data_IF_483706600314
#
_entry.id   IF_483706600314
#
_cell.length_a   1.000
_cell.length_b   1.000
_cell.length_c   1.000
_cell.angle_alpha   90.00
_cell.angle_beta   90.00
_cell.angle_gamma   90.00
#
_symmetry.space_group_name_H-M   'P 1'
#
loop_
_entity.id
_entity.type
_entity.pdbx_description
1 polymer ?
#
# COMPACT_ATOMS: atom_id res chain seq x y z
N UNK A 1 27.20 10.80 -0.51
CA UNK A 1 26.07 10.81 -1.98
C UNK A 1 25.26 11.42 -1.79
N UNK A 2 25.05 11.90 -2.76
CA UNK A 2 23.66 12.66 -2.95
C UNK A 2 22.82 11.44 -3.17
N UNK A 3 21.64 11.51 -2.43
CA UNK A 3 20.92 10.95 -2.72
C UNK A 3 20.11 11.78 -3.69
N UNK A 4 20.43 11.12 -4.72
CA UNK A 4 19.29 11.12 -6.30
C UNK A 4 18.28 11.26 -6.12
N UNK A 5 17.27 12.08 -5.20
CA UNK A 5 15.78 12.33 -5.15
C UNK A 5 15.18 12.34 -6.16
N UNK A 6 15.18 10.87 -6.83
CA UNK A 6 14.34 10.14 -8.22
C UNK A 6 12.44 10.92 -7.64
N UNK A 7 12.72 12.20 -8.12
CA UNK A 7 11.07 12.83 -7.55
C UNK A 7 10.31 11.76 -8.27
N UNK A 8 10.00 10.97 -8.12
CA UNK A 8 8.59 10.20 -8.49
C UNK A 8 7.76 11.24 -8.22
N UNK A 9 6.96 11.28 -9.76
CA UNK A 9 6.00 12.21 -9.85
C UNK A 9 4.63 11.46 -8.95
N UNK A 10 3.76 12.39 -8.20
CA UNK A 10 2.67 11.64 -7.48
C UNK A 10 1.73 10.92 -8.13
N UNK A 11 1.60 10.39 -9.32
CA UNK A 11 1.36 9.75 -10.43
C UNK A 11 1.53 7.85 -10.21
N UNK A 12 2.90 8.66 -10.34
CA UNK A 12 3.81 7.35 -10.61
C UNK A 12 3.42 5.84 -9.25
N UNK A 13 3.21 6.79 -7.84
CA UNK A 13 2.95 6.34 -6.66
C UNK A 13 1.39 5.97 -6.48
N UNK A 14 0.81 6.79 -7.52
CA UNK A 14 -0.88 6.51 -7.52
C UNK A 14 -0.91 5.17 -8.38
N UNK A 15 0.12 4.71 -9.49
CA UNK A 15 0.26 3.72 -10.32
C UNK A 15 0.26 2.50 -9.90
N UNK A 16 1.60 2.84 -9.04
CA UNK A 16 1.90 1.46 -8.42
C UNK A 16 0.91 1.12 -7.04
N UNK A 17 0.37 2.04 -6.12
CA UNK A 17 -0.62 1.61 -5.45
C UNK A 17 -2.18 0.49 -6.45
N UNK A 18 -2.30 1.25 -7.63
CA UNK A 18 -3.63 0.89 -8.24
C UNK A 18 -3.20 -0.52 -8.74
N UNK A 19 -1.75 -1.06 -9.23
CA UNK A 19 -1.46 -1.97 -9.25
C UNK A 19 -1.46 -3.33 -8.08
N UNK A 20 -0.82 -2.58 -6.80
CA UNK A 20 -0.74 -3.39 -5.76
C UNK A 20 -2.34 -3.78 -5.48
N UNK A 21 -3.45 -3.24 -5.75
CA UNK A 21 -4.20 -3.17 -4.86
C UNK A 21 -5.03 -4.63 -6.38
N UNK A 22 -4.69 -4.93 -7.27
CA UNK A 22 -5.14 -5.71 -8.18
C UNK A 22 -4.64 -7.27 -7.88
N UNK A 23 -3.57 -7.25 -6.77
CA UNK A 23 -2.47 -8.31 -6.24
C UNK A 23 -2.87 -8.60 -4.44
N UNK A 24 -3.60 -7.49 -3.90
CA UNK A 24 -4.60 -7.50 -2.82
C UNK A 24 -5.32 -8.50 -2.88
N UNK A 25 -5.06 -10.00 -2.30
CA UNK A 25 -6.01 -10.75 -2.07
C UNK A 25 -6.96 -10.22 -1.88
N UNK A 26 -8.18 -10.40 -2.76
CA UNK A 26 -9.92 -10.43 -1.83
C UNK A 26 -10.09 -11.87 -1.35
N UNK A 27 -10.71 -11.76 -0.03
CA UNK A 27 -11.01 -13.12 0.61
C UNK A 27 -10.97 -14.43 0.35
N UNK A 28 -11.40 -14.61 -0.93
CA UNK A 28 -11.56 -16.24 -1.82
C UNK A 28 -10.60 -16.99 -2.66
N UNK A 29 -9.40 -16.27 -2.66
CA UNK A 29 -8.70 -17.09 -4.00
C UNK A 29 -7.01 -17.91 -3.62
N UNK A 30 -7.24 -19.27 -3.69
CA UNK A 30 -6.88 -19.70 -3.49
C UNK A 30 -5.53 -20.11 -2.38
N UNK A 31 -5.59 -20.52 -1.20
CA UNK A 31 -5.26 -22.17 -1.06
C UNK A 31 -5.41 -22.58 0.07
N UNK A 32 -5.50 -23.62 0.65
CA UNK A 32 -5.62 -25.11 1.50
C UNK A 32 -5.46 -24.13 2.95
N UNK A 33 -4.87 -23.08 3.20
CA UNK A 33 -4.55 -22.56 4.74
C UNK A 33 -4.79 -21.06 4.60
N UNK A 34 -6.34 -21.26 5.25
CA UNK A 34 -7.63 -20.12 5.95
C UNK A 34 -7.01 -18.70 6.05
N UNK A 35 -5.61 -18.40 6.19
CA UNK A 35 -5.06 -17.14 7.09
C UNK A 35 -3.82 -16.59 6.38
N UNK A 36 -3.52 -16.57 4.98
CA UNK A 36 -2.80 -15.62 4.89
C UNK A 36 -3.17 -14.46 4.35
N UNK A 37 -2.84 -13.50 5.18
CA UNK A 37 -2.94 -12.11 5.07
C UNK A 37 -1.83 -11.56 3.83
N UNK A 38 -2.38 -11.36 2.95
CA UNK A 38 -1.69 -10.58 2.10
C UNK A 38 -1.51 -8.79 2.04
N UNK A 39 -0.26 -8.88 2.29
CA UNK A 39 0.58 -7.53 3.06
C UNK A 39 0.79 -6.16 1.59
N UNK A 40 0.83 -5.53 2.10
CA UNK A 40 0.78 -4.51 0.72
C UNK A 40 1.63 -4.28 0.22
N UNK A 41 2.84 -4.56 0.68
CA UNK A 41 4.18 -4.65 0.44
C UNK A 41 4.72 -5.97 -0.65
N UNK A 42 3.71 -7.27 -0.14
CA UNK A 42 3.91 -8.12 -1.04
C UNK A 42 3.19 -8.02 -2.28
N UNK A 43 1.67 -7.47 -2.24
CA UNK A 43 1.20 -7.07 -3.59
C UNK A 43 2.12 -5.77 -4.47
N UNK A 44 2.94 -4.96 -3.96
CA UNK A 44 3.66 -4.17 -4.88
C UNK A 44 4.70 -5.36 -5.23
N UNK A 45 5.43 -6.36 -4.58
CA UNK A 45 6.11 -7.25 -5.35
C UNK A 45 5.24 -7.86 -7.08
N UNK A 46 4.76 -8.85 -6.08
CA UNK A 46 3.84 -9.21 -7.07
C UNK A 46 3.82 -7.95 -8.30
N UNK A 47 2.82 -7.09 -8.35
CA UNK A 47 3.04 -6.02 -9.28
C UNK A 47 3.96 -5.74 -9.97
N UNK A 48 4.99 -5.78 -8.89
CA UNK A 48 6.78 -5.48 -10.15
C UNK A 48 6.86 -6.89 -10.90
N UNK A 49 6.72 -8.30 -10.14
CA UNK A 49 7.08 -8.82 -11.05
C UNK A 49 6.22 -9.62 -11.96
N UNK A 50 5.03 -9.12 -12.45
CA UNK A 50 3.88 -8.94 -13.51
C UNK A 50 4.18 -7.51 -14.35
N UNK A 51 5.49 -7.14 -13.94
CA UNK A 51 5.69 -6.10 -14.88
C UNK A 51 4.93 -4.95 -14.95
N UNK A 52 3.15 -4.56 -14.32
CA UNK A 52 2.94 -3.76 -14.42
C UNK A 52 3.02 -2.34 -13.91
N UNK A 53 3.93 -2.23 -12.83
CA UNK A 53 4.67 -1.23 -12.64
C UNK A 53 6.26 -1.00 -12.39
N UNK A 54 7.07 0.00 -12.44
CA UNK A 54 8.77 0.11 -12.56
C UNK A 54 8.86 0.09 -11.19
N UNK A 55 10.12 -0.71 -11.06
CA UNK A 55 10.83 -0.78 -9.58
C UNK A 55 11.24 0.40 -9.11
N UNK A 56 11.48 1.74 -9.27
CA UNK A 56 11.78 2.56 -8.57
C UNK A 56 9.85 3.01 -7.88
N UNK A 57 8.80 3.01 -9.00
CA UNK A 57 7.61 3.28 -8.64
C UNK A 57 6.96 2.48 -7.29
N UNK A 58 7.47 1.00 -7.30
CA UNK A 58 7.37 0.23 -5.99
C UNK A 58 7.97 0.58 -4.51
N UNK A 59 9.23 0.90 -4.93
CA UNK A 59 9.94 1.67 -4.08
C UNK A 59 9.87 3.13 -3.27
N UNK A 60 9.17 3.84 -4.15
CA UNK A 60 8.22 5.49 -3.37
C UNK A 60 7.29 4.72 -3.02
N UNK A 61 6.22 3.82 -3.24
CA UNK A 61 5.06 3.23 -2.68
C UNK A 61 5.52 2.63 -1.63
N UNK A 62 5.97 2.24 -1.35
CA UNK A 62 7.04 1.32 -0.49
C UNK A 62 7.03 1.84 1.10
N UNK A 63 8.12 3.21 0.48
CA UNK A 63 8.37 4.49 1.64
C UNK A 63 7.62 4.64 1.81
N UNK A 64 6.32 5.51 1.23
CA UNK A 64 4.89 5.82 1.90
C UNK A 64 4.14 5.10 2.98
N UNK A 65 4.28 4.01 2.26
CA UNK A 65 3.78 2.70 3.51
C UNK A 65 4.40 2.66 4.02
N UNK A 66 5.71 2.51 4.80
CA UNK A 66 6.57 2.47 5.85
C UNK A 66 6.60 3.81 6.65
N UNK A 67 6.80 4.91 5.78
CA UNK A 67 6.68 6.34 6.62
C UNK A 67 5.15 6.32 7.70
N UNK A 68 3.97 6.12 7.15
CA UNK A 68 2.93 6.03 7.93
C UNK A 68 2.63 4.79 8.81
N UNK A 69 2.95 3.87 8.80
CA UNK A 69 2.96 2.92 9.61
C UNK A 69 3.83 2.92 10.83
N UNK A 70 5.07 3.70 10.06
CA UNK A 70 6.26 4.15 11.33
C UNK A 70 6.48 2.73 11.97
N UNK A 71 7.11 2.88 13.14
CA UNK A 71 7.29 1.51 14.11
C UNK A 71 6.74 0.03 14.15
N UNK A 72 5.18 0.42 13.48
CA UNK A 72 4.53 -0.99 13.66
C UNK A 72 4.82 -1.99 12.52
N UNK A 73 5.68 -1.43 11.38
CA UNK A 73 5.91 -2.40 10.55
C UNK A 73 4.43 -3.21 9.57
N UNK A 74 3.40 -3.38 10.60
CA UNK A 74 2.44 -4.06 9.90
C UNK A 74 1.04 -2.96 10.16
N UNK A 75 -0.21 -3.28 9.06
CA UNK A 75 -1.36 -2.56 9.79
C UNK A 75 -1.90 -3.19 10.72
N UNK A 76 -2.11 -4.47 11.25
CA UNK A 76 -2.37 -5.03 12.32
C UNK A 76 -1.72 -4.38 13.56
N UNK A 77 -0.31 -4.34 13.71
CA UNK A 77 0.13 -3.35 14.52
C UNK A 77 -0.12 -2.38 15.00
N UNK A 78 -0.07 -1.41 13.58
CA UNK A 78 -0.37 -0.01 13.65
C UNK A 78 -1.97 -0.02 14.21
N UNK A 79 -2.96 -0.85 14.00
CA UNK A 79 -4.37 -0.38 14.31
C UNK A 79 -4.34 -0.88 15.88
N UNK A 80 -3.48 -1.75 16.24
CA UNK A 80 -3.51 -2.09 17.75
C UNK A 80 -3.41 -0.99 18.33
N UNK A 81 -1.91 -0.69 18.40
CA UNK A 81 -0.53 0.17 19.04
C UNK A 81 -1.03 1.46 18.64
N UNK A 82 -1.38 2.02 17.83
CA UNK A 82 -1.72 3.43 17.51
C UNK A 82 -3.08 4.14 17.52
N UNK A 83 -3.71 2.91 16.25
CA UNK A 83 -5.32 3.12 16.54
C UNK A 83 -6.33 3.18 17.63
N UNK A 84 -5.28 2.38 18.78
CA UNK A 84 -6.10 1.59 20.18
C UNK A 84 -6.96 0.70 19.24
N UNK A 85 -7.23 -0.03 18.69
CA UNK A 85 -8.57 -1.04 18.37
C UNK A 85 -7.84 -1.81 18.97
N UNK A 86 -9.28 -2.34 19.69
CA UNK A 86 -9.15 -4.18 20.13
C UNK A 86 -8.89 -4.74 20.04
N UNK A 87 -7.99 -5.82 20.17
CA UNK A 87 -7.49 -7.25 19.42
C UNK A 87 -8.73 -8.01 18.97
N UNK A 88 -10.05 -8.06 19.78
CA UNK A 88 -10.78 -8.83 19.19
C UNK A 88 -12.03 -8.28 17.96
N UNK A 89 -11.70 -6.99 17.75
CA UNK A 89 -11.90 -6.79 16.41
C UNK A 89 -10.89 -6.92 15.47
N UNK A 90 -9.56 -6.99 15.70
CA UNK A 90 -8.88 -7.53 14.65
C UNK A 90 -8.43 -8.85 14.04
N UNK A 91 -9.81 -9.14 13.41
CA UNK A 91 -9.88 -10.49 12.64
C UNK A 91 -9.55 -10.34 11.25
N UNK A 92 -8.53 -11.27 10.67
CA UNK A 92 -7.81 -11.53 9.67
C UNK A 92 -9.17 -10.16 8.41
N UNK A 93 -9.96 -10.70 8.31
CA UNK A 93 -11.52 -10.59 7.77
C UNK A 93 -11.19 -8.65 7.56
N UNK A 94 -11.26 -8.37 8.85
CA UNK A 94 -11.49 -6.60 9.44
C UNK A 94 -10.03 -6.19 8.86
N UNK A 95 -9.09 -6.74 9.14
CA UNK A 95 -8.00 -5.92 8.84
C UNK A 95 -7.43 -5.92 7.42
N UNK A 96 -8.07 -6.83 6.47
CA UNK A 96 -7.69 -6.96 5.18
C UNK A 96 -8.51 -6.05 4.27
N UNK A 97 -9.82 -5.65 4.82
CA UNK A 97 -11.02 -4.83 4.42
C UNK A 97 -10.09 -3.95 4.88
N UNK A 98 -9.62 -3.41 5.60
CA UNK A 98 -8.48 -1.60 6.15
C UNK A 98 -7.71 -1.75 5.48
N UNK A 99 -6.72 -2.80 5.25
CA UNK A 99 -6.20 -2.37 3.69
C UNK A 99 -6.47 -2.51 2.43
N UNK A 100 -7.45 -2.55 1.79
CA UNK A 100 -8.27 -1.99 1.15
C UNK A 100 -8.80 -0.89 0.94
N UNK A 101 -9.49 -0.79 1.70
CA UNK A 101 -9.75 0.60 2.56
C UNK A 101 -8.72 1.48 2.69
N UNK A 102 -7.81 1.46 3.13
CA UNK A 102 -6.82 2.62 3.29
C UNK A 102 -5.51 2.70 1.82
N UNK A 103 -5.03 0.98 1.54
CA UNK A 103 -4.84 1.84 -0.28
C UNK A 103 -5.45 2.64 -1.26
N UNK A 104 -7.19 2.13 -0.85
CA UNK A 104 -8.01 3.13 -1.80
C UNK A 104 -7.91 4.50 -1.45
N UNK A 105 -7.78 5.46 -0.22
CA UNK A 105 -7.38 6.56 -0.08
C UNK A 105 -6.06 7.35 0.22
N UNK A 106 -4.48 5.93 0.14
CA UNK A 106 -4.23 6.32 -0.96
C UNK A 106 -3.32 6.71 -2.40
N UNK A 107 -4.42 6.26 -3.02
CA UNK A 107 -4.73 6.35 -4.19
C UNK A 107 -5.15 7.40 -4.97
N UNK A 108 -6.34 7.91 -3.59
CA UNK A 108 -7.17 9.25 -4.25
C UNK A 108 -6.31 10.30 -3.37
N UNK A 109 -5.15 10.08 -2.71
CA UNK A 109 -4.61 11.36 -2.03
C UNK A 109 -3.76 11.69 -3.20
N UNK A 110 -2.69 10.61 -3.66
CA UNK A 110 -1.33 10.73 -4.89
C UNK A 110 -2.71 11.36 -6.09
N UNK A 111 -3.21 10.76 -6.41
CA UNK A 111 -4.00 11.65 -7.09
C UNK A 111 -4.11 12.86 -7.52
N UNK A 112 -4.61 13.21 -6.14
CA UNK A 112 -4.73 14.99 -5.70
C UNK A 112 -3.78 15.35 -5.86
N UNK A 113 -2.50 14.69 -5.24
CA UNK A 113 -1.36 15.36 -5.67
C UNK A 113 -0.78 15.54 -7.18
N UNK A 114 -0.83 14.27 -7.65
CA UNK A 114 -0.90 14.52 -9.30
C UNK A 114 -1.38 15.72 -9.86
N UNK A 115 -2.64 15.77 -9.85
CA UNK A 115 -3.28 16.72 -10.35
C UNK A 115 -2.91 18.26 -9.83
N UNK A 116 -2.89 18.83 -8.74
CA UNK A 116 -1.75 19.74 -8.06
C UNK A 116 -0.17 20.26 -9.04
N UNK A 117 0.15 19.44 -8.48
CA UNK A 117 1.56 19.26 -9.83
C UNK A 117 1.34 19.79 -11.10
N UNK A 118 0.34 19.06 -11.73
CA UNK A 118 0.14 19.34 -12.92
C UNK A 118 -0.59 20.72 -13.26
N UNK A 119 -1.20 21.58 -12.75
CA UNK A 119 -1.96 22.93 -12.58
C UNK A 119 -1.09 23.86 -12.28
N UNK A 120 0.54 23.45 -12.10
CA UNK A 120 1.19 24.46 -11.63
C UNK A 120 2.39 24.78 -12.94
N UNK A 121 2.02 23.25 -13.80
CA UNK A 121 3.30 23.31 -14.60
C UNK A 121 3.49 23.97 -15.99
#
# INVERSE_FOLDING_TARGET
MERTVNTLKASQIAAAFRAAKRYLRRKAEYTCDERTETYICLALDEAWMQNDVSLDAIQAAGEVIQDRLGCCSTMRAWLANVARVKESLLTYERVQRHRHAWLSRLIREFDAKAKRAGEQS
#
